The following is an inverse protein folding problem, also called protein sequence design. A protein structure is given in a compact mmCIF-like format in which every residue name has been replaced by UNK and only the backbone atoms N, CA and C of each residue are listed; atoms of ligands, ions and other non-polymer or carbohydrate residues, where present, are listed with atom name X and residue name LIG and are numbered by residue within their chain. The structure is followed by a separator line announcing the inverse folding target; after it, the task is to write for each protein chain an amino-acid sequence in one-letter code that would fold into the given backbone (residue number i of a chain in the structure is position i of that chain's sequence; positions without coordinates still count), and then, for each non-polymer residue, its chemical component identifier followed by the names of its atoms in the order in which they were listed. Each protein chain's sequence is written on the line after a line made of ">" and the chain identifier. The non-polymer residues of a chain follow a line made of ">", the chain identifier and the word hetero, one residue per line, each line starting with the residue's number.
data_IF_899984521400
#
_entry.id   IF_899984521400
#
_cell.length_a   1.000
_cell.length_b   1.000
_cell.length_c   1.000
_cell.angle_alpha   90.00
_cell.angle_beta   90.00
_cell.angle_gamma   90.00
#
_symmetry.space_group_name_H-M   'P 1'
#
loop_
_entity.id
_entity.type
_entity.pdbx_description
1 polymer ?
#
# COMPACT_ATOMS: atom_id res chain seq x y z
N UNK A 1 -15.35 5.26 -9.71
CA UNK A 1 -14.17 5.16 -8.26
C UNK A 1 -13.06 4.78 -8.65
N UNK A 2 -11.89 5.23 -7.33
CA UNK A 2 -10.37 4.98 -7.83
C UNK A 2 -9.99 4.12 -6.75
N UNK A 3 -9.38 3.57 -7.92
CA UNK A 3 -8.11 2.21 -7.12
C UNK A 3 -6.88 3.33 -6.84
N UNK A 4 -6.70 3.02 -5.66
CA UNK A 4 -5.08 3.53 -5.28
C UNK A 4 -4.53 1.99 -5.03
N UNK A 5 -3.52 1.50 -5.92
CA UNK A 5 -2.65 0.60 -5.96
C UNK A 5 -1.36 0.56 -5.85
N UNK A 6 -0.32 0.61 -4.45
CA UNK A 6 0.66 0.39 -4.14
C UNK A 6 1.31 -1.25 -4.01
N UNK A 7 1.95 -0.96 -5.39
CA UNK A 7 2.68 -2.65 -5.24
C UNK A 7 4.38 -3.02 -4.75
N UNK A 8 4.64 -3.52 -4.09
CA UNK A 8 5.48 -3.58 -3.05
C UNK A 8 6.48 -4.95 -3.58
N UNK A 9 7.80 -5.10 -3.87
CA UNK A 9 8.52 -5.87 -3.72
C UNK A 9 9.51 -5.78 -2.63
N UNK A 10 9.33 -7.32 -2.22
CA UNK A 10 10.24 -7.49 -0.77
C UNK A 10 11.48 -8.13 -1.05
N UNK A 11 11.93 -8.50 -0.06
CA UNK A 11 13.21 -9.19 0.33
C UNK A 11 12.17 -10.50 0.87
N UNK A 12 12.91 -11.63 0.31
CA UNK A 12 11.67 -13.04 1.20
C UNK A 12 12.03 -12.90 2.81
N UNK A 13 13.31 -12.48 3.04
CA UNK A 13 13.52 -12.65 4.80
C UNK A 13 12.48 -11.73 5.82
N UNK A 14 11.95 -10.56 4.87
CA UNK A 14 11.04 -9.68 5.96
C UNK A 14 9.60 -9.95 5.41
N UNK A 15 9.37 -11.17 4.39
CA UNK A 15 8.40 -10.48 3.67
C UNK A 15 7.09 -10.78 5.36
N UNK A 16 7.25 -11.91 6.07
CA UNK A 16 6.33 -12.59 6.81
C UNK A 16 6.02 -11.22 7.72
N UNK A 17 7.11 -10.55 8.03
CA UNK A 17 7.17 -9.01 9.07
C UNK A 17 6.60 -8.56 8.87
N UNK A 18 6.79 -7.83 7.34
CA UNK A 18 6.06 -6.95 6.19
C UNK A 18 4.53 -7.15 6.76
N UNK A 19 4.40 -7.93 6.10
CA UNK A 19 2.83 -8.46 5.99
C UNK A 19 1.84 -8.34 7.12
N UNK A 20 2.38 -8.56 8.57
CA UNK A 20 2.01 -8.14 9.57
C UNK A 20 2.24 -7.01 10.10
N UNK A 21 2.84 -5.75 9.89
CA UNK A 21 2.87 -4.83 9.90
C UNK A 21 1.93 -3.99 9.08
N UNK A 22 1.57 -4.64 8.00
CA UNK A 22 0.85 -4.16 7.00
C UNK A 22 -0.69 -4.11 7.29
N UNK A 23 -1.03 -5.93 7.90
CA UNK A 23 -2.59 -5.92 8.57
C UNK A 23 -3.08 -5.38 9.75
N UNK A 24 -2.26 -5.38 10.50
CA UNK A 24 -2.41 -4.95 11.83
C UNK A 24 -1.67 -3.53 12.45
N UNK A 25 -1.10 -2.75 11.28
CA UNK A 25 -1.13 -1.75 11.86
C UNK A 25 -1.33 -0.66 10.46
N UNK A 26 -0.51 -0.34 9.46
CA UNK A 26 -0.18 0.13 8.53
C UNK A 26 -1.60 0.71 7.87
N UNK A 27 -2.44 -0.39 7.45
CA UNK A 27 -3.58 -0.23 6.33
C UNK A 27 -4.74 -0.09 7.53
N UNK A 28 -4.41 -0.17 8.60
CA UNK A 28 -5.61 0.00 9.69
C UNK A 28 -5.20 1.72 9.88
N UNK A 29 -4.06 2.05 10.08
CA UNK A 29 -4.10 3.45 9.92
C UNK A 29 -4.59 4.54 8.95
N UNK A 30 -3.79 3.81 7.22
CA UNK A 30 -4.69 4.32 6.36
C UNK A 30 -5.94 4.36 6.10
N UNK A 31 -7.14 3.37 6.61
CA UNK A 31 -8.25 3.06 6.90
C UNK A 31 -8.78 4.82 7.39
N UNK A 32 -7.79 4.60 8.84
CA UNK A 32 -8.74 5.23 9.55
C UNK A 32 -7.94 6.99 9.40
N UNK A 33 -7.94 7.41 8.05
CA UNK A 33 -7.80 8.40 7.85
C UNK A 33 -8.92 9.10 6.72
N UNK A 34 -9.47 8.13 6.76
CA UNK A 34 -11.16 8.44 6.18
C UNK A 34 -11.51 8.81 4.63
N UNK A 35 -10.50 8.77 3.87
CA UNK A 35 -9.92 8.92 2.84
C UNK A 35 -10.39 7.57 1.70
N UNK A 36 -10.47 6.43 2.52
CA UNK A 36 -10.81 5.42 1.84
C UNK A 36 -11.85 4.53 2.52
N UNK A 37 -12.78 3.62 1.31
CA UNK A 37 -13.85 2.98 1.74
C UNK A 37 -13.55 1.81 2.28
N UNK A 38 -12.23 1.30 1.28
CA UNK A 38 -12.18 -0.35 1.36
C UNK A 38 -10.66 -0.21 1.04
N UNK A 39 -10.08 -1.22 1.98
CA UNK A 39 -9.00 -1.82 1.48
C UNK A 39 -8.72 -3.04 1.36
N UNK A 40 -7.68 -3.58 0.63
CA UNK A 40 -7.65 -5.51 0.86
C UNK A 40 -5.76 -5.30 -0.19
N UNK A 41 -5.01 -6.31 1.12
CA UNK A 41 -3.81 -7.01 0.75
C UNK A 41 -3.84 -8.01 -0.30
N UNK A 42 -3.30 -8.59 -1.51
CA UNK A 42 -3.09 -9.25 -2.16
C UNK A 42 -1.42 -9.46 -2.58
N UNK A 43 -1.11 -10.78 -2.90
CA UNK A 43 -0.01 -11.56 -2.96
C UNK A 43 0.40 -11.45 -4.21
N UNK A 44 0.93 -11.25 -5.39
CA UNK A 44 1.14 -12.04 -6.58
C UNK A 44 1.60 -13.64 -6.52
N UNK A 45 1.23 -14.08 -7.43
CA UNK A 45 1.40 -15.67 -7.01
C UNK A 45 2.38 -15.77 -8.57
N UNK A 46 2.30 -14.58 -9.72
CA UNK A 46 3.37 -15.41 -10.92
C UNK A 46 4.34 -13.93 -10.49
N UNK A 47 5.50 -14.69 -10.25
CA UNK A 47 6.57 -13.56 -9.87
C UNK A 47 7.70 -14.29 -11.01
N UNK A 48 8.23 -13.26 -11.54
CA UNK A 48 9.45 -13.65 -12.43
C UNK A 48 11.01 -13.86 -11.77
N UNK A 49 11.03 -13.35 -10.59
CA UNK A 49 12.37 -12.73 -9.79
C UNK A 49 12.42 -13.50 -8.41
N UNK A 50 13.54 -13.56 -8.02
CA UNK A 50 13.43 -14.51 -6.09
C UNK A 50 12.95 -13.23 -5.24
N UNK A 51 12.16 -12.63 -5.51
CA UNK A 51 11.72 -11.28 -4.79
C UNK A 51 10.03 -12.14 -4.56
N UNK A 52 9.64 -11.20 -3.09
CA UNK A 52 8.18 -11.66 -2.48
C UNK A 52 7.24 -10.11 -2.95
N UNK A 53 6.61 -10.01 -3.74
CA UNK A 53 5.46 -9.05 -4.19
C UNK A 53 4.19 -9.25 -3.68
N UNK A 54 4.11 -7.82 -2.96
CA UNK A 54 2.52 -7.60 -2.86
C UNK A 54 1.90 -6.07 -3.02
N UNK A 55 0.35 -6.21 -3.25
CA UNK A 55 -0.23 -5.04 -4.09
C UNK A 55 -1.10 -5.06 -2.77
N UNK A 56 -0.96 -3.64 -2.06
CA UNK A 56 -1.72 -2.77 -1.07
C UNK A 56 -3.09 -1.83 -1.98
N UNK A 57 -4.18 -2.46 -1.87
CA UNK A 57 -5.28 -2.28 -2.53
C UNK A 57 -6.33 -1.10 -1.79
N UNK A 58 -6.13 0.50 -2.15
CA UNK A 58 -7.33 1.46 -1.38
C UNK A 58 -8.20 2.04 -2.42
N UNK A 59 -9.47 1.79 -2.07
CA UNK A 59 -10.85 2.64 -3.02
C UNK A 59 -10.82 3.59 -2.35
N UNK A 60 -11.22 5.31 -2.83
CA UNK A 60 -11.14 6.25 -2.65
C UNK A 60 -12.61 6.87 -3.96
N UNK A 61 -13.48 7.50 -2.94
CA UNK A 61 -14.60 8.00 -4.17
C UNK A 61 -13.99 8.92 -5.18
N UNK A 62 -13.28 9.76 -5.33
CA UNK A 62 -12.78 10.43 -6.42
C UNK A 62 -11.25 10.62 -6.41
N UNK A 63 -10.57 11.45 -7.85
CA UNK A 63 -9.12 11.52 -7.09
C UNK A 63 -8.90 13.09 -6.67
N UNK A 64 -9.42 13.57 -6.44
CA UNK A 64 -9.55 15.15 -5.82
C UNK A 64 -9.22 14.56 -3.85
N UNK A 65 -10.28 13.43 -3.14
CA UNK A 65 -9.69 12.57 -2.39
C UNK A 65 -8.54 11.79 -2.17
N UNK A 66 -8.11 11.47 -3.10
CA UNK A 66 -6.72 10.68 -3.12
C UNK A 66 -5.52 11.97 -2.92
N UNK A 67 -5.71 12.73 -4.06
CA UNK A 67 -4.61 14.28 -3.84
C UNK A 67 -4.34 14.71 -2.49
N UNK A 68 -5.58 14.98 -1.94
CA UNK A 68 -5.83 15.38 -0.69
C UNK A 68 -5.16 14.21 0.55
N UNK A 69 -5.45 12.96 0.29
CA UNK A 69 -4.55 12.16 1.14
C UNK A 69 -3.17 12.02 1.12
N UNK A 70 -2.70 12.20 -0.51
CA UNK A 70 -1.31 12.07 -0.65
C UNK A 70 -0.89 13.49 -0.10
N UNK A 71 -0.87 14.26 0.00
CA UNK A 71 -0.78 15.54 0.81
C UNK A 71 -0.59 15.75 2.06
N UNK A 72 -1.86 14.75 2.73
CA UNK A 72 -1.79 15.85 3.97
C UNK A 72 -1.70 14.41 5.51
N UNK A 73 -1.71 13.53 4.76
CA UNK A 73 -1.29 12.31 5.30
C UNK A 73 -0.39 11.44 4.74
N UNK A 74 -0.46 11.24 3.77
CA UNK A 74 0.37 9.59 2.87
C UNK A 74 2.07 9.99 3.46
N UNK A 75 2.50 11.47 3.51
CA UNK A 75 4.01 11.38 3.54
C UNK A 75 4.67 10.82 5.43
N UNK A 76 3.71 11.04 6.41
CA UNK A 76 3.46 10.52 7.67
C UNK A 76 3.82 9.11 7.58
N UNK A 77 2.99 8.32 6.93
CA UNK A 77 2.43 7.24 6.98
C UNK A 77 3.88 6.15 6.01
N UNK A 78 4.51 7.19 5.29
CA UNK A 78 5.48 6.48 4.54
C UNK A 78 6.51 6.46 5.33
N UNK A 79 6.60 7.63 6.21
CA UNK A 79 7.70 7.74 7.08
C UNK A 79 7.52 6.54 7.76
N UNK A 80 6.84 6.44 8.18
CA UNK A 80 6.66 5.22 9.09
C UNK A 80 7.61 3.90 8.95
N UNK A 81 6.52 3.56 7.68
CA UNK A 81 6.87 2.21 6.82
C UNK A 81 8.37 2.46 6.56
N UNK A 82 9.01 3.58 6.29
CA UNK A 82 10.65 3.43 6.07
C UNK A 82 11.43 3.44 6.98
N UNK A 83 11.11 3.83 8.75
CA UNK A 83 11.83 3.52 9.73
C UNK A 83 12.23 1.75 10.24
N UNK A 84 10.99 0.99 9.79
CA UNK A 84 10.86 -0.53 9.43
C UNK A 84 11.63 -1.31 9.03
N UNK A 85 11.68 -0.71 8.01
CA UNK A 85 11.81 -1.58 6.65
C UNK A 85 13.08 -1.28 5.80
N UNK A 86 13.70 0.05 5.58
CA UNK A 86 14.49 0.89 5.16
C UNK A 86 15.49 0.09 4.54
N UNK A 87 15.59 0.19 3.23
CA UNK A 87 16.13 -0.65 2.17
C UNK A 87 16.23 -1.78 1.75
N UNK A 88 15.07 -2.23 2.30
CA UNK A 88 14.82 -4.05 2.12
C UNK A 88 13.33 -4.15 1.46
N UNK A 89 12.83 -2.81 0.70
CA UNK A 89 11.59 -2.87 -0.14
C UNK A 89 11.53 -1.94 -0.81
N UNK A 90 11.37 -2.33 -2.06
CA UNK A 90 10.74 -1.55 -3.38
C UNK A 90 9.34 -1.04 -3.99
N UNK A 91 8.76 0.12 -3.86
CA UNK A 91 7.55 0.25 -3.85
C UNK A 91 6.84 1.08 -5.21
N UNK A 92 6.11 0.72 -6.35
CA UNK A 92 5.58 1.61 -7.18
C UNK A 92 3.80 1.92 -6.42
N UNK A 93 3.41 3.06 -7.63
CA UNK A 93 1.80 3.02 -7.18
C UNK A 93 1.63 3.58 -8.60
N UNK A 94 -0.04 2.89 -8.52
CA UNK A 94 -0.36 3.41 -9.48
C UNK A 94 -2.03 3.66 -9.34
N UNK A 95 -2.47 4.58 -9.99
CA UNK A 95 -3.71 5.12 -9.80
C UNK A 95 -4.55 4.51 -11.34
N UNK A 96 -5.99 3.95 -11.05
CA UNK A 96 -6.90 3.35 -11.84
C UNK A 96 -8.55 3.78 -11.22
N UNK A 97 -8.83 3.80 -12.29
CA UNK A 97 -10.37 3.90 -12.07
C UNK A 97 -11.26 2.80 -12.01
N UNK A 98 -11.83 2.52 -11.15
CA UNK A 98 -12.64 1.37 -11.41
C UNK A 98 -14.11 1.07 -12.47
N UNK A 99 -14.02 1.12 -13.72
CA UNK A 99 -15.05 0.67 -14.28
C UNK A 99 -15.68 -0.38 -14.22
N UNK A 100 -16.89 -0.41 -13.99
CA UNK A 100 -18.10 -1.33 -13.47
C UNK A 100 -19.26 -0.99 -13.15
#
# INVERSE_FOLDING_TARGET
>A
MILYNVTTSLDPEIAGQWVAYMRDTHMPEVMATGFFVRSQLCRLLNEEDDGITYAAQYYCVSLEQLEEYQTVAAPALRQEIEKHFSGRYASFRTTLEVVG
#
